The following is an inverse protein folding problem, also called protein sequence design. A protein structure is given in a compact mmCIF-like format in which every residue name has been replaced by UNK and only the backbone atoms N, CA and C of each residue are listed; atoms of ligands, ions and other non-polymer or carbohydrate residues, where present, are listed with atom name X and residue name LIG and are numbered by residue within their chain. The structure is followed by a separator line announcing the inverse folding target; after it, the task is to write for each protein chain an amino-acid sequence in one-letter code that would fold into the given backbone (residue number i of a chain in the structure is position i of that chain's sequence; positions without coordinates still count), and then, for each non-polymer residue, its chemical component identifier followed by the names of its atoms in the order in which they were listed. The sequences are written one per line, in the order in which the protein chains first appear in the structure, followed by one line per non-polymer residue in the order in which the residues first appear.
data_IF_440098493741
#
_entry.id   IF_440098493741
#
_cell.length_a   1.000
_cell.length_b   1.000
_cell.length_c   1.000
_cell.angle_alpha   90.00
_cell.angle_beta   90.00
_cell.angle_gamma   90.00
#
_symmetry.space_group_name_H-M   'P 1'
#
loop_
_entity.id
_entity.type
_entity.pdbx_description
1 polymer ?
#
# COMPACT_ATOMS: atom_id res chain seq x y z
N UNK A 1 39.72 29.24 20.62
CA UNK A 1 38.85 30.57 19.52
C UNK A 1 37.53 29.96 19.10
N UNK A 2 36.64 30.11 19.71
CA UNK A 2 35.54 29.87 19.17
C UNK A 2 35.07 31.14 18.34
N UNK A 3 34.65 30.92 16.91
CA UNK A 3 34.13 31.22 15.98
C UNK A 3 32.88 31.42 16.07
N UNK A 4 32.10 32.45 16.83
CA UNK A 4 31.03 32.50 16.77
C UNK A 4 30.54 33.27 15.45
N UNK A 5 29.51 31.98 14.36
CA UNK A 5 29.48 32.19 13.45
C UNK A 5 28.25 33.51 13.77
N UNK A 6 27.65 34.56 13.52
CA UNK A 6 26.48 35.68 14.29
C UNK A 6 26.47 35.79 12.52
N UNK A 7 25.17 35.24 12.09
CA UNK A 7 24.30 35.56 10.99
C UNK A 7 24.13 37.10 10.89
N UNK A 8 24.42 37.79 10.25
CA UNK A 8 23.59 39.17 9.70
C UNK A 8 22.48 39.06 9.42
N UNK A 9 21.23 39.86 10.09
CA UNK A 9 20.28 40.23 9.25
C UNK A 9 20.01 40.47 8.05
N UNK A 10 20.72 40.52 7.20
CA UNK A 10 20.68 40.50 5.90
C UNK A 10 20.27 39.20 5.12
N UNK A 11 20.56 37.74 5.81
CA UNK A 11 20.00 36.56 5.26
C UNK A 11 18.54 36.45 5.40
N UNK A 12 17.76 37.13 5.64
CA UNK A 12 16.56 36.66 6.11
C UNK A 12 15.54 36.38 4.57
N UNK A 13 16.39 37.26 3.95
CA UNK A 13 15.55 37.07 1.98
C UNK A 13 16.49 37.03 1.27
N UNK A 14 17.26 35.52 1.55
CA UNK A 14 18.30 34.92 0.26
C UNK A 14 17.44 34.63 -0.40
N UNK A 15 17.34 34.44 -2.00
CA UNK A 15 17.00 33.97 -2.83
C UNK A 15 17.50 32.13 -2.84
N UNK A 16 18.50 32.04 -2.50
CA UNK A 16 19.34 31.14 -2.31
C UNK A 16 19.25 30.29 -1.47
N UNK A 17 18.13 30.55 -0.50
CA UNK A 17 18.43 29.57 1.04
C UNK A 17 16.99 29.82 1.05
N UNK A 18 16.18 28.84 1.75
CA UNK A 18 15.30 29.17 2.12
C UNK A 18 15.19 29.67 3.55
N UNK A 19 13.97 30.62 3.56
CA UNK A 19 13.97 31.78 4.64
C UNK A 19 13.77 30.84 5.80
N UNK A 20 14.91 31.37 7.06
CA UNK A 20 14.96 31.27 8.19
C UNK A 20 13.86 31.41 9.20
N UNK A 21 13.22 30.45 9.12
CA UNK A 21 12.20 30.02 10.20
C UNK A 21 12.42 30.31 11.49
N UNK A 22 11.59 31.21 12.48
CA UNK A 22 12.17 31.36 13.90
C UNK A 22 11.10 30.96 14.53
N UNK A 23 11.20 29.84 14.92
CA UNK A 23 10.61 28.62 15.47
C UNK A 23 9.69 29.25 17.07
N UNK A 24 11.21 29.96 17.55
CA UNK A 24 10.92 30.63 18.92
C UNK A 24 9.49 31.81 19.18
N UNK A 25 9.80 32.53 17.89
CA UNK A 25 8.84 33.79 17.38
C UNK A 25 7.56 33.19 16.86
N UNK A 26 7.71 32.14 16.05
CA UNK A 26 6.17 31.32 15.76
C UNK A 26 5.42 31.09 17.18
N UNK A 27 6.40 30.33 18.26
CA UNK A 27 5.59 29.66 19.59
C UNK A 27 5.33 30.42 20.35
N UNK A 28 5.19 31.90 19.70
CA UNK A 28 4.98 33.01 20.62
C UNK A 28 4.09 33.44 19.95
N UNK A 29 3.20 33.53 18.86
CA UNK A 29 2.36 33.48 18.01
C UNK A 29 0.83 32.48 18.75
N UNK A 30 0.29 32.99 19.30
CA UNK A 30 -1.19 32.22 19.96
C UNK A 30 -2.02 31.93 18.59
N UNK A 31 -2.10 32.59 17.20
CA UNK A 31 -2.70 32.16 16.17
C UNK A 31 -2.00 30.57 15.67
N UNK A 32 -0.54 30.75 15.42
CA UNK A 32 0.32 29.57 15.39
C UNK A 32 -0.24 28.60 16.11
N UNK A 33 0.45 29.08 17.52
CA UNK A 33 -0.09 27.79 18.74
C UNK A 33 -1.11 27.20 18.72
N UNK A 34 -2.23 27.72 18.36
CA UNK A 34 -3.82 27.08 18.02
C UNK A 34 -3.87 26.29 16.94
N UNK A 35 -3.27 27.02 15.65
CA UNK A 35 -3.49 26.57 14.60
C UNK A 35 -2.42 24.96 14.53
N UNK A 36 -1.35 25.06 15.39
CA UNK A 36 -0.48 23.68 15.55
C UNK A 36 -1.23 22.65 16.23
N UNK A 37 -1.61 23.20 17.42
CA UNK A 37 -2.96 22.07 18.46
C UNK A 37 -4.03 21.31 17.60
N UNK A 38 -4.41 22.20 16.79
CA UNK A 38 -5.52 21.41 15.80
C UNK A 38 -5.39 20.48 14.46
N UNK A 39 -3.88 21.40 14.07
CA UNK A 39 -3.36 20.37 13.04
C UNK A 39 -2.85 19.06 13.87
N UNK A 40 -2.01 19.01 15.02
CA UNK A 40 -1.46 17.79 15.52
C UNK A 40 -2.71 16.74 16.56
N UNK A 41 -3.36 17.62 16.68
CA UNK A 41 -4.90 16.79 17.01
C UNK A 41 -5.62 15.93 15.80
N UNK A 42 -5.49 16.66 14.56
CA UNK A 42 -5.74 16.12 12.76
C UNK A 42 -5.18 15.02 12.59
N UNK A 43 -3.64 14.69 12.68
CA UNK A 43 -2.76 14.28 12.16
C UNK A 43 -2.96 12.51 13.47
N UNK A 44 -3.10 13.08 14.76
CA UNK A 44 -3.26 11.83 15.48
C UNK A 44 -4.77 10.96 15.23
N UNK A 45 -5.50 11.40 14.89
CA UNK A 45 -7.02 11.24 14.32
C UNK A 45 -6.16 10.20 13.18
N UNK A 46 -6.02 11.19 12.04
CA UNK A 46 -5.64 10.10 11.05
C UNK A 46 -4.77 9.09 11.05
N UNK A 47 -3.57 9.56 12.23
CA UNK A 47 -2.84 8.42 12.03
C UNK A 47 -3.54 7.00 13.13
N UNK A 48 -4.60 7.40 13.65
CA UNK A 48 -5.76 6.16 14.31
C UNK A 48 -6.58 5.48 13.57
N UNK A 49 -6.58 6.77 11.83
CA UNK A 49 -7.05 5.56 10.87
C UNK A 49 -7.22 5.06 9.68
N UNK A 50 -5.42 4.09 10.35
CA UNK A 50 -4.77 3.45 9.37
C UNK A 50 -5.71 2.29 8.54
N UNK A 51 -5.85 2.43 7.77
CA UNK A 51 -6.41 1.45 7.04
C UNK A 51 -5.61 -0.20 7.32
N UNK A 52 -6.32 -1.13 7.87
CA UNK A 52 -5.99 -2.21 8.16
C UNK A 52 -6.39 -3.32 7.04
N UNK A 53 -5.26 -3.65 6.23
CA UNK A 53 -4.98 -4.83 4.94
C UNK A 53 -4.53 -5.94 5.72
N UNK A 54 -5.00 -7.49 5.26
CA UNK A 54 -4.52 -8.18 5.33
C UNK A 54 -3.07 -8.79 4.60
N UNK A 55 -3.05 -7.94 3.84
CA UNK A 55 -1.58 -8.10 3.17
C UNK A 55 -0.44 -7.31 3.62
N UNK A 56 -0.71 -6.55 4.97
CA UNK A 56 0.16 -5.93 5.81
C UNK A 56 0.20 -7.50 6.89
N UNK A 57 -0.42 -7.73 7.10
CA UNK A 57 -0.01 -9.04 8.22
C UNK A 57 0.45 -10.09 7.49
N UNK A 58 0.66 -10.01 6.19
CA UNK A 58 1.38 -10.91 5.90
C UNK A 58 2.67 -11.04 4.73
N UNK A 59 2.99 -9.65 4.65
CA UNK A 59 3.69 -8.81 4.22
C UNK A 59 5.29 -9.45 4.13
N UNK A 60 5.50 -10.73 5.23
CA UNK A 60 7.13 -10.99 5.50
C UNK A 60 6.60 -12.42 3.96
N UNK A 61 5.77 -12.58 3.92
CA UNK A 61 5.71 -13.86 2.96
C UNK A 61 4.62 -13.38 1.46
N UNK A 62 5.69 -12.94 0.48
CA UNK A 62 4.95 -13.23 -1.05
C UNK A 62 4.36 -14.10 -1.48
N UNK A 63 4.15 -15.57 -0.73
CA UNK A 63 3.22 -16.66 -0.64
C UNK A 63 1.83 -16.21 0.06
N UNK A 64 2.16 -16.50 0.98
CA UNK A 64 0.84 -15.68 1.53
C UNK A 64 0.11 -14.60 1.19
N UNK A 65 0.55 -13.70 1.27
CA UNK A 65 0.49 -12.38 0.41
C UNK A 65 -0.22 -12.89 -1.17
N UNK A 66 0.28 -13.59 -1.69
CA UNK A 66 -0.88 -14.29 -3.27
C UNK A 66 -1.54 -14.79 -2.93
N UNK A 67 -1.47 -15.61 -1.71
CA UNK A 67 -2.75 -16.65 -1.43
C UNK A 67 -3.97 -15.72 -1.08
N UNK A 68 -4.00 -14.65 -0.12
CA UNK A 68 -4.65 -13.91 0.32
C UNK A 68 -5.27 -13.12 -0.78
N UNK A 69 -4.43 -12.12 -1.28
CA UNK A 69 -5.04 -11.37 -2.59
C UNK A 69 -5.60 -12.08 -3.63
N UNK A 70 -5.82 -13.45 -3.84
CA UNK A 70 -6.24 -14.65 -4.38
C UNK A 70 -7.91 -14.81 -4.18
N UNK A 71 -7.51 -14.76 -3.10
CA UNK A 71 -9.13 -15.07 -2.11
C UNK A 71 -9.83 -13.58 -2.18
N UNK A 72 -9.57 -12.80 -1.97
CA UNK A 72 -9.96 -11.77 -2.23
C UNK A 72 -10.79 -11.07 -3.61
N UNK A 73 -10.17 -11.61 -4.38
CA UNK A 73 -10.72 -11.03 -5.73
C UNK A 73 -11.90 -11.32 -6.26
N UNK A 74 -12.70 -10.39 -6.16
CA UNK A 74 -14.03 -10.34 -6.20
C UNK A 74 -14.76 -11.05 -4.86
N UNK A 75 -14.37 -10.83 -3.94
CA UNK A 75 -15.11 -11.43 -2.83
C UNK A 75 -14.64 -10.36 -1.24
N UNK A 76 -15.99 -10.21 -0.46
CA UNK A 76 -15.30 -9.36 0.85
C UNK A 76 -14.69 -9.89 1.67
N UNK A 77 -13.60 -9.14 2.44
CA UNK A 77 -12.53 -9.41 3.46
C UNK A 77 -13.20 -10.72 4.42
N UNK A 78 -14.60 -10.51 4.87
CA UNK A 78 -15.01 -11.01 6.00
C UNK A 78 -15.56 -12.44 5.45
N UNK A 79 -15.72 -12.51 4.58
CA UNK A 79 -15.45 -13.72 4.30
C UNK A 79 -14.35 -14.15 3.86
N UNK A 80 -13.82 -13.79 3.15
CA UNK A 80 -12.31 -14.24 2.64
C UNK A 80 -11.35 -14.55 3.74
N UNK A 81 -11.04 -13.94 4.61
CA UNK A 81 -10.03 -13.97 6.00
C UNK A 81 -10.12 -15.04 6.52
N UNK A 82 -11.38 -15.29 6.93
CA UNK A 82 -11.29 -16.21 7.56
C UNK A 82 -10.85 -17.56 7.19
N UNK A 83 -11.03 -17.78 5.70
CA UNK A 83 -10.87 -19.09 5.22
C UNK A 83 -9.71 -18.99 4.53
N UNK A 84 -8.71 -17.63 4.46
CA UNK A 84 -7.45 -17.45 4.48
C UNK A 84 -6.53 -18.23 5.69
N UNK A 85 -7.14 -18.53 6.71
CA UNK A 85 -6.36 -18.37 8.02
C UNK A 85 -6.48 -20.38 8.16
N UNK A 86 -7.78 -20.39 8.05
CA UNK A 86 -7.91 -22.01 7.74
C UNK A 86 -7.13 -22.63 7.11
N UNK A 87 -7.01 -22.35 5.68
CA UNK A 87 -6.33 -22.80 4.92
C UNK A 87 -4.57 -22.67 5.23
N UNK A 88 -3.94 -21.82 5.82
CA UNK A 88 -2.91 -21.52 6.52
C UNK A 88 -2.76 -22.47 7.56
N UNK A 89 -3.81 -22.50 8.29
CA UNK A 89 -3.22 -23.42 9.22
C UNK A 89 -3.33 -24.52 9.26
N UNK A 90 -3.91 -25.13 8.18
CA UNK A 90 -3.89 -26.57 7.48
C UNK A 90 -2.78 -26.66 6.61
N UNK A 91 -2.44 -25.97 5.64
CA UNK A 91 -1.17 -25.87 4.78
C UNK A 91 -0.51 -24.57 5.06
N UNK A 92 0.32 -24.50 6.10
CA UNK A 92 0.93 -23.58 6.08
C UNK A 92 2.21 -23.31 5.37
N UNK A 93 2.52 -24.20 4.52
CA UNK A 93 3.63 -24.07 3.27
C UNK A 93 3.38 -24.02 2.39
N UNK A 94 4.03 -23.30 1.44
CA UNK A 94 4.18 -23.44 -0.15
C UNK A 94 3.98 -25.29 -0.88
N UNK A 95 5.02 -26.26 0.42
CA UNK A 95 4.75 -27.53 -0.33
C UNK A 95 3.15 -28.58 0.25
N UNK A 96 2.78 -27.97 1.62
CA UNK A 96 1.69 -28.55 2.06
C UNK A 96 0.12 -28.10 0.79
N UNK A 97 0.49 -26.72 0.48
CA UNK A 97 -0.84 -26.65 -0.03
C UNK A 97 -0.62 -27.08 -1.51
N UNK A 98 0.21 -26.96 -1.89
CA UNK A 98 0.83 -27.55 -3.36
C UNK A 98 0.16 -29.32 -3.66
N UNK A 99 0.51 -29.97 -2.49
CA UNK A 99 0.08 -31.00 -2.05
C UNK A 99 -1.93 -31.58 -1.68
N UNK A 100 -2.31 -30.31 -1.51
CA UNK A 100 -3.89 -30.25 -1.04
C UNK A 100 -4.35 -31.04 -1.71
N UNK A 101 -5.58 -31.75 -1.12
CA UNK A 101 -7.00 -32.87 -2.10
C UNK A 101 -7.85 -31.04 -2.05
N UNK A 102 -8.14 -31.36 -4.00
CA UNK A 102 -8.36 -30.07 -4.05
C UNK A 102 -9.93 -30.59 -4.20
N UNK A 103 -10.60 -31.72 -3.34
CA UNK A 103 -11.52 -31.81 -2.82
C UNK A 103 -11.55 -31.07 -1.16
N UNK A 104 -11.02 -31.31 -0.64
CA UNK A 104 -11.13 -30.63 0.33
C UNK A 104 -10.99 -28.85 0.50
N UNK A 105 -10.03 -28.49 -0.56
CA UNK A 105 -9.81 -26.89 -0.83
C UNK A 105 -11.21 -26.00 -1.20
N UNK A 106 -11.83 -27.31 -2.35
CA UNK A 106 -13.13 -26.92 -2.72
C UNK A 106 -14.56 -26.60 -1.81
N UNK A 107 -14.05 -27.50 -0.73
CA UNK A 107 -15.25 -27.29 0.66
C UNK A 107 -15.29 -26.22 0.86
N UNK A 108 -14.05 -26.01 1.77
CA UNK A 108 -13.19 -24.70 2.13
C UNK A 108 -13.79 -23.34 1.48
N UNK A 109 -13.81 -23.42 0.41
CA UNK A 109 -13.52 -22.40 -0.56
C UNK A 109 -15.24 -22.11 -1.32
N UNK A 110 -16.06 -22.95 -1.33
CA UNK A 110 -17.55 -23.30 -1.71
C UNK A 110 -17.97 -22.03 -1.67
N UNK A 111 -18.07 -21.45 -0.67
CA UNK A 111 -19.02 -20.30 -0.07
C UNK A 111 -18.59 -18.96 -0.24
N UNK A 112 -17.39 -19.02 -0.87
CA UNK A 112 -16.83 -17.34 -1.52
C UNK A 112 -16.50 -17.42 -3.28
N UNK A 113 -17.17 -18.42 -3.92
CA UNK A 113 -17.69 -18.53 -5.10
C UNK A 113 -16.43 -18.98 -5.99
N UNK A 114 -16.61 -19.17 -7.15
CA UNK A 114 -15.52 -19.59 -7.73
C UNK A 114 -14.28 -20.79 -7.90
N UNK A 115 -15.12 -21.64 -6.52
CA UNK A 115 -14.25 -22.28 -5.48
C UNK A 115 -13.09 -23.29 -6.13
N UNK A 116 -13.95 -24.01 -7.39
CA UNK A 116 -12.86 -25.24 -8.10
C UNK A 116 -11.65 -24.12 -8.93
N UNK A 117 -12.01 -22.99 -9.60
CA UNK A 117 -11.03 -21.82 -10.25
C UNK A 117 -9.92 -21.47 -9.10
N UNK A 118 -10.47 -21.08 -7.61
CA UNK A 118 -9.67 -20.88 -6.36
C UNK A 118 -8.70 -21.89 -6.07
N UNK A 119 -8.93 -22.97 -5.79
CA UNK A 119 -8.64 -24.23 -5.33
C UNK A 119 -7.66 -24.87 -6.07
N UNK A 120 -7.55 -24.43 -7.68
CA UNK A 120 -6.67 -25.04 -8.60
C UNK A 120 -5.70 -23.83 -8.47
N UNK A 121 -6.11 -22.39 -8.14
CA UNK A 121 -5.34 -21.30 -8.30
C UNK A 121 -4.22 -21.14 -7.30
N UNK A 122 -4.77 -21.64 -6.10
CA UNK A 122 -4.41 -21.76 -4.87
C UNK A 122 -2.90 -22.61 -5.09
N UNK A 123 -3.17 -23.79 -5.12
CA UNK A 123 -1.97 -24.92 -5.68
C UNK A 123 -0.70 -24.53 -6.92
N UNK A 124 -1.57 -24.26 -7.73
CA UNK A 124 -0.64 -23.40 -8.80
C UNK A 124 0.48 -22.30 -8.29
N UNK A 125 0.12 -21.89 -7.50
CA UNK A 125 0.22 -20.72 -7.10
C UNK A 125 1.59 -21.45 -6.29
N UNK A 126 1.34 -22.31 -5.49
CA UNK A 126 2.24 -23.20 -4.43
C UNK A 126 3.11 -23.65 -5.33
N UNK A 127 2.91 -24.38 -6.25
CA UNK A 127 3.91 -25.35 -6.61
C UNK A 127 4.98 -24.53 -7.79
N UNK A 128 4.32 -23.69 -7.56
CA UNK A 128 5.32 -21.93 -9.04
C UNK A 128 6.16 -21.50 -8.22
N UNK A 129 5.74 -21.18 -6.62
CA UNK A 129 6.75 -21.14 -5.34
C UNK A 129 7.83 -22.27 -5.02
N UNK A 130 7.85 -23.59 -5.41
CA UNK A 130 8.48 -24.55 -5.51
C UNK A 130 9.67 -24.52 -6.44
N UNK A 131 9.00 -24.34 -7.75
CA UNK A 131 10.10 -25.01 -9.18
C UNK A 131 10.61 -23.74 -9.49
N UNK A 132 9.72 -22.23 -9.79
CA UNK A 132 10.54 -21.16 -10.01
C UNK A 132 10.14 -19.71 -8.90
N UNK A 133 10.53 -20.09 -7.76
CA UNK A 133 10.59 -18.95 -6.56
C UNK A 133 10.96 -17.47 -6.90
N UNK A 134 9.59 -16.80 -6.60
CA UNK A 134 9.81 -14.72 -6.71
C UNK A 134 11.61 -14.81 -6.27
N UNK A 135 12.29 -14.31 -7.15
CA UNK A 135 13.79 -13.18 -6.69
C UNK A 135 13.51 -11.97 -6.97
N UNK A 136 14.01 -11.11 -5.84
CA UNK A 136 13.88 -9.60 -6.22
C UNK A 136 14.55 -8.83 -6.84
N UNK A 137 16.29 -9.67 -7.17
CA UNK A 137 17.02 -9.63 -8.50
C UNK A 137 16.81 -9.74 -9.67
N UNK A 138 15.72 -10.57 -10.11
CA UNK A 138 15.31 -11.47 -11.29
C UNK A 138 13.62 -10.96 -11.45
N UNK A 139 13.30 -9.97 -11.78
CA UNK A 139 12.03 -9.82 -12.04
C UNK A 139 11.33 -10.39 -13.27
N UNK A 140 9.96 -10.64 -13.71
CA UNK A 140 9.45 -11.58 -14.24
C UNK A 140 8.67 -10.52 -15.19
N UNK A 141 8.29 -10.71 -16.88
CA UNK A 141 7.83 -10.16 -17.68
C UNK A 141 6.27 -10.18 -17.25
N UNK A 142 5.45 -9.24 -16.51
CA UNK A 142 4.06 -8.97 -16.34
C UNK A 142 3.37 -9.56 -17.69
N UNK A 143 2.23 -10.31 -17.55
CA UNK A 143 1.17 -10.10 -18.34
C UNK A 143 -0.05 -8.92 -18.57
N UNK A 144 -0.15 -8.37 -17.43
CA UNK A 144 -0.94 -7.88 -17.59
C UNK A 144 -0.47 -6.18 -18.27
N UNK A 145 -1.53 -5.17 -18.05
CA UNK A 145 -1.41 -3.40 -18.34
C UNK A 145 -1.93 -2.82 -16.56
N UNK A 146 -1.32 -2.11 -16.45
CA UNK A 146 -2.01 -0.94 -15.76
C UNK A 146 -1.86 0.68 -16.77
N UNK A 147 -2.76 1.43 -15.71
CA UNK A 147 -2.48 2.73 -16.10
C UNK A 147 -1.76 4.19 -15.68
N UNK A 148 -1.02 4.77 -16.84
CA UNK A 148 0.12 5.92 -16.51
C UNK A 148 -0.07 6.46 -17.39
N UNK A 149 0.00 7.64 -15.93
CA UNK A 149 0.43 8.79 -16.56
C UNK A 149 1.62 9.18 -17.52
N UNK A 150 1.56 9.74 -18.77
CA UNK A 150 2.47 10.16 -20.25
C UNK A 150 2.29 11.34 -20.73
N UNK A 151 2.68 12.71 -20.80
CA UNK A 151 2.38 13.33 -21.29
C UNK A 151 1.14 14.19 -21.13
N UNK A 152 1.03 14.05 -20.00
CA UNK A 152 -0.05 14.53 -19.32
C UNK A 152 -1.82 13.94 -19.61
N UNK A 153 -1.37 12.97 -20.06
CA UNK A 153 -2.36 11.40 -20.95
C UNK A 153 -2.37 10.44 -20.23
N UNK A 154 -3.28 9.84 -19.69
CA UNK A 154 -3.34 8.57 -18.50
C UNK A 154 -4.01 7.89 -20.60
N UNK A 155 -2.74 6.15 -19.97
CA UNK A 155 -2.97 5.50 -20.96
C UNK A 155 -2.89 4.16 -20.77
N UNK A 156 -3.03 3.07 -21.14
CA UNK A 156 -3.19 1.28 -20.84
C UNK A 156 -1.79 1.47 -21.21
N UNK A 157 -0.92 0.99 -20.41
CA UNK A 157 0.63 0.40 -20.56
C UNK A 157 0.63 -0.81 -20.27
N UNK A 158 1.83 -1.45 -20.26
CA UNK A 158 2.54 -3.08 -19.81
C UNK A 158 2.67 -2.62 -17.95
N UNK A 159 1.94 -3.67 -17.64
CA UNK A 159 2.33 -3.85 -16.06
C UNK A 159 4.06 -3.79 -15.91
N UNK A 160 4.77 -3.20 -15.36
CA UNK A 160 6.27 -3.35 -15.12
C UNK A 160 6.27 -4.86 -14.43
N UNK A 161 8.01 -5.02 -15.15
CA UNK A 161 8.30 -6.99 -14.54
C UNK A 161 8.65 -6.68 -13.24
N UNK A 162 7.92 -7.76 -12.33
CA UNK A 162 7.92 -7.81 -10.90
C UNK A 162 8.58 -9.05 -10.65
N UNK A 163 8.97 -9.46 -9.51
CA UNK A 163 9.32 -11.18 -9.09
C UNK A 163 8.35 -11.74 -8.82
N UNK A 164 7.43 -11.30 -9.17
CA UNK A 164 5.90 -12.45 -8.96
C UNK A 164 5.15 -12.51 -9.90
N UNK A 165 5.82 -11.36 -11.41
CA UNK A 165 4.55 -11.54 -12.22
C UNK A 165 5.04 -12.90 -13.03
N UNK A 166 5.52 -14.22 -13.00
CA UNK A 166 5.08 -14.73 -13.86
C UNK A 166 4.27 -15.99 -13.13
N UNK A 167 3.58 -15.72 -11.52
CA UNK A 167 2.82 -16.72 -10.37
C UNK A 167 1.70 -16.36 -11.33
N UNK A 168 0.68 -17.71 -11.62
CA UNK A 168 -0.39 -17.95 -11.59
C UNK A 168 -1.23 -16.92 -11.22
N UNK A 169 -2.16 -16.25 -12.22
CA UNK A 169 -3.22 -15.75 -11.50
C UNK A 169 -2.93 -14.27 -11.19
N UNK A 170 -1.80 -13.80 -11.09
CA UNK A 170 -0.90 -12.14 -10.69
C UNK A 170 -1.58 -11.27 -11.74
N UNK A 171 -2.79 -10.74 -11.83
CA UNK A 171 -3.19 -9.65 -12.01
C UNK A 171 -2.86 -8.20 -11.60
N UNK A 172 -3.40 -7.14 -12.20
CA UNK A 172 -2.73 -5.82 -11.84
C UNK A 172 -2.82 -5.67 -10.17
N UNK A 173 -3.99 -6.02 -9.69
CA UNK A 173 -4.19 -6.07 -8.20
C UNK A 173 -2.94 -7.00 -7.50
N UNK A 174 -2.66 -8.01 -7.63
CA UNK A 174 -1.86 -8.77 -6.64
C UNK A 174 -0.57 -8.22 -7.33
N UNK A 175 -0.48 -7.87 -8.05
CA UNK A 175 1.34 -7.14 -8.35
C UNK A 175 1.15 -5.68 -7.30
N UNK A 176 0.30 -4.83 -7.94
CA UNK A 176 0.56 -3.99 -6.62
C UNK A 176 0.61 -4.16 -5.62
N UNK A 177 -0.35 -5.10 -5.06
CA UNK A 177 -0.47 -5.36 -3.48
C UNK A 177 1.28 -5.54 -3.02
N UNK A 178 1.97 -7.25 -3.83
CA UNK A 178 3.09 -6.80 -3.63
C UNK A 178 4.44 -5.64 -3.57
N UNK A 179 4.20 -4.78 -4.64
CA UNK A 179 5.07 -3.85 -4.67
C UNK A 179 4.86 -3.30 -3.34
N UNK A 180 3.19 -2.82 -2.81
CA UNK A 180 3.09 -2.13 -1.58
C UNK A 180 3.91 -2.59 -0.47
N UNK A 181 3.67 -4.09 -0.52
CA UNK A 181 3.89 -4.69 1.54
C UNK A 181 5.25 -5.68 0.65
N UNK A 182 5.22 -6.36 0.02
CA UNK A 182 6.54 -7.03 -0.12
C UNK A 182 7.39 -6.30 -0.89
N UNK A 183 7.66 -5.41 -1.48
CA UNK A 183 8.09 -4.83 -2.63
C UNK A 183 9.14 -4.02 -1.71
N UNK A 184 10.83 -3.87 -2.45
CA UNK A 184 12.02 -2.81 -1.63
C UNK A 184 11.58 -1.54 -1.43
N UNK A 185 12.47 -1.08 0.12
CA UNK A 185 12.24 -0.01 0.20
C UNK A 185 11.70 1.35 -0.63
N UNK A 186 10.63 1.97 -0.40
CA UNK A 186 10.29 3.19 -1.03
C UNK A 186 9.32 2.77 -2.54
N UNK A 187 9.60 1.06 -3.25
CA UNK A 187 8.59 0.55 -4.18
C UNK A 187 7.36 1.20 -4.00
N UNK A 188 6.65 1.19 -3.31
CA UNK A 188 4.93 1.72 -2.78
C UNK A 188 4.67 2.99 -3.23
N UNK A 189 6.11 4.08 -3.43
CA UNK A 189 6.13 5.01 -4.00
C UNK A 189 5.75 5.43 -5.01
N UNK A 190 5.91 4.51 -6.59
CA UNK A 190 5.51 4.30 -7.45
C UNK A 190 4.57 3.42 -7.95
N UNK A 191 3.72 3.48 -7.27
CA UNK A 191 2.56 2.43 -7.08
C UNK A 191 1.42 3.22 -7.28
N UNK A 192 0.59 3.03 -8.25
CA UNK A 192 -0.83 3.63 -8.85
C UNK A 192 -1.88 2.24 -9.06
N UNK A 193 -2.20 2.11 -7.67
CA UNK A 193 -3.33 1.04 -7.87
C UNK A 193 -4.89 2.04 -7.98
N UNK A 194 -5.73 0.71 -8.62
CA UNK A 194 -6.75 0.90 -9.07
C UNK A 194 -8.12 0.48 -8.13
N UNK A 195 -7.54 -0.59 -7.20
CA UNK A 195 -8.05 -1.09 -5.86
C UNK A 195 -8.25 0.01 -5.43
N UNK A 196 -10.00 0.02 -4.90
CA UNK A 196 -10.29 1.26 -3.71
C UNK A 196 -9.80 1.10 -2.09
N UNK A 197 -9.14 -0.34 -2.03
CA UNK A 197 -8.96 -0.26 -0.79
C UNK A 197 -7.14 0.18 -0.33
N UNK A 198 -6.35 -0.37 -1.48
CA UNK A 198 -5.42 -0.30 -1.92
C UNK A 198 -5.03 1.50 -2.28
N UNK A 199 -5.52 2.01 -2.46
CA UNK A 199 -6.13 3.91 -2.47
C UNK A 199 -6.02 4.23 -1.46
N UNK A 200 -7.22 3.63 -0.93
CA UNK A 200 -7.06 4.47 0.61
C UNK A 200 -5.38 4.12 1.44
N UNK A 201 -4.95 3.34 1.59
CA UNK A 201 -4.01 2.69 2.08
C UNK A 201 -2.77 3.38 1.89
N UNK A 202 -2.50 3.84 0.46
CA UNK A 202 -1.43 4.66 -0.29
C UNK A 202 -1.77 6.52 0.21
N UNK A 203 -3.11 6.60 0.32
CA UNK A 203 -3.43 8.30 0.52
C UNK A 203 -3.00 8.52 2.70
N UNK A 204 -3.20 7.34 2.76
CA UNK A 204 -3.01 7.71 4.50
C UNK A 204 -1.50 7.44 4.82
N UNK A 205 -0.67 6.23 3.97
CA UNK A 205 0.55 6.21 4.19
C UNK A 205 1.38 7.44 3.43
N UNK A 206 1.14 7.93 2.14
CA UNK A 206 1.67 9.33 1.89
C UNK A 206 1.38 10.32 2.86
N UNK A 207 0.67 10.76 3.54
CA UNK A 207 -0.03 11.25 4.66
C UNK A 207 0.81 11.43 5.34
N UNK A 208 0.48 10.27 6.29
CA UNK A 208 1.89 10.05 7.26
C UNK A 208 3.38 10.17 7.48
N UNK A 209 3.84 9.32 6.36
CA UNK A 209 4.98 8.86 6.20
C UNK A 209 5.85 9.74 5.30
N UNK A 210 5.24 11.26 4.65
CA UNK A 210 5.72 11.87 3.42
C UNK A 210 5.08 13.07 3.61
N UNK A 211 3.99 13.29 4.69
CA UNK A 211 3.13 14.69 5.04
C UNK A 211 2.85 15.13 3.73
N UNK A 212 2.94 14.24 2.32
CA UNK A 212 2.12 14.81 1.12
C UNK A 212 0.86 14.41 0.77
N UNK A 213 0.44 14.92 0.01
CA UNK A 213 -1.53 14.82 -0.45
C UNK A 213 -0.68 13.88 -1.85
N UNK A 214 -1.69 12.87 -1.63
CA UNK A 214 -1.74 12.51 -2.78
C UNK A 214 -2.68 11.24 -4.09
N UNK A 215 -2.72 11.64 -4.62
CA UNK A 215 -3.52 10.78 -6.08
C UNK A 215 -3.52 9.92 -7.11
N UNK A 216 -4.23 8.77 -6.74
CA UNK A 216 -4.23 7.64 -7.58
C UNK A 216 -3.86 7.79 -9.44
N UNK A 217 -4.08 8.99 -9.90
CA UNK A 217 -3.46 9.01 -11.30
C UNK A 217 -2.48 10.28 -11.50
N UNK A 218 -2.20 11.06 -10.50
CA UNK A 218 -0.79 11.90 -10.45
C UNK A 218 -0.17 11.76 -9.43
N UNK A 219 0.06 10.99 -8.89
CA UNK A 219 0.84 10.94 -7.38
C UNK A 219 0.80 11.91 -6.69
N UNK A 220 2.01 11.67 -5.85
CA UNK A 220 2.29 12.70 -4.81
C UNK A 220 2.45 13.91 -5.25
N UNK A 221 1.31 15.09 -4.52
CA UNK A 221 1.06 16.51 -4.98
C UNK A 221 1.95 17.09 -3.64
N UNK A 222 1.46 18.09 -3.47
CA UNK A 222 1.90 19.37 -2.19
C UNK A 222 1.74 18.46 -1.07
N UNK A 223 2.50 19.52 0.23
CA UNK A 223 2.05 18.64 1.27
C UNK A 223 0.47 19.20 1.64
N UNK A 224 0.74 18.33 2.97
CA UNK A 224 -0.60 18.19 3.65
C UNK A 224 -0.97 19.46 3.94
N UNK A 225 -2.51 19.88 4.13
CA UNK A 225 -3.02 20.76 5.22
C UNK A 225 -3.83 20.35 6.22
N UNK A 226 -3.98 21.37 6.82
CA UNK A 226 -5.54 20.75 7.95
C UNK A 226 -6.66 20.35 7.00
N UNK A 227 -7.20 20.80 6.37
CA UNK A 227 -8.15 20.46 5.64
C UNK A 227 -8.10 18.97 4.97
N UNK A 228 -7.17 19.12 3.76
CA UNK A 228 -6.77 17.33 3.72
C UNK A 228 -6.59 16.89 4.58
N UNK A 229 -6.13 16.66 5.59
CA UNK A 229 -6.06 15.76 7.01
C UNK A 229 -7.67 15.30 7.12
N UNK A 230 -7.94 16.11 8.10
CA UNK A 230 -9.27 16.41 8.64
C UNK A 230 -10.53 15.61 7.31
N UNK A 231 -10.42 16.11 6.04
CA UNK A 231 -11.44 15.09 4.90
C UNK A 231 -10.51 13.53 4.57
N UNK A 232 -9.71 13.82 4.50
CA UNK A 232 -9.03 11.94 4.21
C UNK A 232 -9.35 11.32 5.66
N UNK A 233 -9.63 11.81 6.97
CA UNK A 233 -9.89 11.13 7.98
C UNK A 233 -11.11 10.86 8.57
N UNK A 234 -12.41 12.08 7.95
CA UNK A 234 -13.66 11.71 7.62
C UNK A 234 -13.47 10.76 6.20
N UNK A 235 -13.21 10.40 5.38
CA UNK A 235 -13.38 9.50 4.24
C UNK A 235 -13.18 7.93 4.85
N UNK A 236 -11.99 8.00 5.67
CA UNK A 236 -11.77 6.33 5.92
C UNK A 236 -12.63 6.09 7.36
N UNK A 237 -13.12 6.98 8.09
CA UNK A 237 -14.22 6.63 8.68
C UNK A 237 -15.46 6.44 8.52
N UNK A 238 -15.52 7.15 7.69
CA UNK A 238 -16.98 6.31 6.87
C UNK A 238 -17.11 5.09 6.08
N UNK A 239 -15.94 5.08 5.07
CA UNK A 239 -16.15 4.12 4.65
C UNK A 239 -14.73 2.66 5.18
N UNK A 240 -14.49 2.38 6.00
CA UNK A 240 -13.48 1.51 6.73
C UNK A 240 -13.26 0.48 5.79
N UNK A 241 -11.61 -0.45 5.94
CA UNK A 241 -11.27 -1.58 4.84
C UNK A 241 -12.86 -2.56 5.82
N UNK A 242 -13.82 -3.54 4.88
CA UNK A 242 -14.46 -4.38 6.07
C UNK A 242 -13.31 -5.42 5.90
N UNK A 243 -12.61 -5.79 6.65
CA UNK A 243 -12.05 -7.28 7.56
C UNK A 243 -13.06 -8.12 8.58
#
# INVERSE_FOLDING_TARGET
MHSRYFSSPSDRNSRFFPPVVDIDELKSDSSFCAFYEDFVAAMTDLYCMKPTLIQEHVSESPWKLLIAVTLLNKTAGKKSIPVFFDIIRTWPTPDSLAQAPLSLLFELLRDLGFGEKRAHRLVDISRTFLVDPPVPARPRPSRGYTTALSEARIRTVRYPPTPVSHVPGCGPYALDSYRIFCGAEGEWKSVRPTDKELTKYLQWRWAIEAYRKWDPVYGPGNSIDLEYVRALTELLRRDPVEH
#
